data_IF_902910168654
#
_entry.id   IF_902910168654
#
_cell.length_a   1.000
_cell.length_b   1.000
_cell.length_c   1.000
_cell.angle_alpha   90.00
_cell.angle_beta   90.00
_cell.angle_gamma   90.00
#
_symmetry.space_group_name_H-M   'P 1'
#
loop_
_entity.id
_entity.type
_entity.pdbx_description
1 polymer ?
#
# COMPACT_ATOMS: atom_id res chain seq x y z
N UNK A 1 -13.47 37.69 -47.22
CA UNK A 1 -13.94 37.96 -45.63
C UNK A 1 -13.63 36.11 -45.34
N UNK A 2 -12.82 35.86 -44.11
CA UNK A 2 -12.85 34.83 -43.97
C UNK A 2 -13.47 34.55 -42.58
N UNK A 3 -14.40 33.10 -42.84
CA UNK A 3 -15.26 32.90 -42.33
C UNK A 3 -14.59 31.67 -41.10
N UNK A 4 -14.58 32.15 -40.06
CA UNK A 4 -14.28 31.33 -38.59
C UNK A 4 -14.27 30.21 -38.99
N UNK A 5 -13.81 29.15 -38.88
CA UNK A 5 -14.71 27.35 -39.07
C UNK A 5 -15.15 27.08 -37.25
N UNK A 6 -13.95 27.27 -36.38
CA UNK A 6 -14.14 26.77 -34.83
C UNK A 6 -13.17 27.63 -34.04
N UNK A 7 -13.11 27.97 -32.84
CA UNK A 7 -12.41 27.90 -31.92
C UNK A 7 -12.75 26.61 -30.84
N UNK A 8 -11.81 25.90 -30.46
CA UNK A 8 -11.76 24.77 -29.20
C UNK A 8 -11.42 25.72 -28.69
N UNK A 9 -11.61 26.08 -27.49
CA UNK A 9 -10.97 26.49 -26.02
C UNK A 9 -10.93 25.37 -25.19
N UNK A 10 -9.39 24.89 -25.05
CA UNK A 10 -8.62 23.95 -24.41
C UNK A 10 -8.01 24.71 -22.99
N UNK A 11 -8.74 24.75 -22.10
CA UNK A 11 -7.73 24.75 -20.57
C UNK A 11 -6.98 23.39 -20.25
N UNK A 12 -5.92 23.68 -19.84
CA UNK A 12 -4.68 23.10 -19.61
C UNK A 12 -4.31 23.21 -18.37
N UNK A 13 -4.13 22.86 -16.93
CA UNK A 13 -3.22 22.38 -16.06
C UNK A 13 -1.60 22.60 -15.73
N UNK A 14 -0.97 23.03 -15.43
CA UNK A 14 -0.03 22.89 -14.95
C UNK A 14 0.67 21.63 -14.41
N UNK A 15 0.92 20.86 -14.53
CA UNK A 15 1.12 19.17 -14.00
C UNK A 15 2.68 19.54 -13.21
N UNK A 16 2.64 18.52 -11.71
CA UNK A 16 3.60 18.72 -11.42
C UNK A 16 4.97 17.93 -11.25
N UNK A 17 5.95 18.06 -11.59
CA UNK A 17 7.26 17.14 -11.79
C UNK A 17 6.63 15.82 -11.63
N UNK A 18 7.04 14.69 -12.76
CA UNK A 18 6.48 13.37 -12.55
C UNK A 18 7.66 12.36 -11.71
N UNK A 19 6.61 11.85 -11.21
CA UNK A 19 7.54 10.58 -10.06
C UNK A 19 8.39 10.18 -10.85
N UNK A 20 9.77 9.68 -9.78
CA UNK A 20 10.87 9.06 -10.37
C UNK A 20 9.65 7.22 -11.10
N UNK A 21 10.42 6.55 -12.09
CA UNK A 21 9.65 5.33 -12.14
C UNK A 21 11.22 4.73 -11.24
N UNK A 22 11.56 3.28 -11.42
CA UNK A 22 13.00 2.75 -10.98
C UNK A 22 13.74 2.92 -12.45
N UNK A 23 13.66 2.95 -13.84
CA UNK A 23 14.24 3.17 -14.84
C UNK A 23 14.45 4.36 -14.67
N UNK A 24 13.95 5.72 -14.59
CA UNK A 24 14.16 6.91 -15.07
C UNK A 24 15.02 7.14 -13.55
N UNK A 25 14.79 6.97 -12.08
CA UNK A 25 15.21 7.02 -11.48
C UNK A 25 17.05 6.53 -11.58
N UNK A 26 17.11 5.32 -12.10
CA UNK A 26 18.21 4.76 -12.41
C UNK A 26 19.54 5.18 -13.74
N UNK A 27 18.36 6.14 -14.73
CA UNK A 27 19.15 6.75 -15.54
C UNK A 27 19.39 8.21 -14.84
N UNK A 28 19.02 8.73 -14.17
CA UNK A 28 19.29 10.34 -12.98
C UNK A 28 20.48 9.95 -12.50
N UNK A 29 20.62 8.66 -11.69
CA UNK A 29 21.73 8.29 -10.86
C UNK A 29 22.91 7.87 -11.91
N UNK A 30 22.89 7.58 -13.17
CA UNK A 30 23.97 7.51 -14.30
C UNK A 30 24.17 9.01 -14.70
N UNK A 31 23.72 9.66 -14.97
CA UNK A 31 23.62 11.37 -15.06
C UNK A 31 24.59 11.91 -14.43
N UNK A 32 24.11 11.80 -12.90
CA UNK A 32 24.96 12.35 -11.77
C UNK A 32 25.98 11.63 -11.27
N UNK A 33 26.39 10.33 -12.10
CA UNK A 33 27.31 9.69 -11.90
C UNK A 33 27.59 8.82 -10.40
N UNK A 34 26.59 8.80 -9.50
CA UNK A 34 26.18 8.01 -8.50
C UNK A 34 26.02 6.56 -8.57
N UNK A 35 26.99 5.83 -8.16
CA UNK A 35 26.33 4.03 -8.26
C UNK A 35 27.15 3.71 -9.57
N UNK A 36 26.76 2.15 -9.75
CA UNK A 36 27.57 1.76 -11.42
C UNK A 36 26.10 0.60 -11.53
N UNK A 37 26.35 -0.18 -13.00
CA UNK A 37 25.78 -0.96 -13.01
C UNK A 37 25.49 -2.29 -12.17
N UNK A 38 26.32 -2.56 -11.33
CA UNK A 38 26.52 -3.21 -10.32
C UNK A 38 25.59 -3.25 -9.02
N UNK A 39 25.20 -1.58 -9.00
CA UNK A 39 24.69 -0.96 -7.81
C UNK A 39 23.50 -0.27 -7.87
N UNK A 40 23.16 -0.09 -9.14
CA UNK A 40 21.70 0.05 -9.31
C UNK A 40 20.54 -0.01 -8.62
N UNK A 41 20.25 -1.53 -9.18
CA UNK A 41 19.29 -2.33 -8.50
C UNK A 41 19.31 -3.18 -7.07
N UNK A 42 20.67 -3.36 -6.78
CA UNK A 42 20.90 -3.34 -5.09
C UNK A 42 20.27 -2.35 -4.49
N UNK A 43 20.44 -1.00 -5.21
CA UNK A 43 20.28 0.55 -4.09
C UNK A 43 18.74 0.78 -4.25
N UNK A 44 18.33 0.47 -5.21
CA UNK A 44 16.82 0.70 -5.60
C UNK A 44 16.18 -0.70 -4.19
N UNK A 45 16.44 -1.94 -5.00
CA UNK A 45 15.79 -3.20 -3.61
C UNK A 45 15.72 -2.60 -2.00
N UNK A 46 17.57 -2.52 -1.77
CA UNK A 46 17.49 -1.59 -0.34
C UNK A 46 17.07 -0.70 -0.06
N UNK A 47 16.93 0.18 -0.83
CA UNK A 47 15.52 1.38 0.51
C UNK A 47 14.43 1.43 -0.53
N UNK A 48 13.75 0.26 -0.82
CA UNK A 48 12.39 -0.31 -0.95
C UNK A 48 12.20 -0.86 0.35
N UNK A 49 12.89 -1.81 0.30
CA UNK A 49 13.20 -3.05 1.75
C UNK A 49 13.25 -2.29 3.22
N UNK A 50 13.78 -1.20 3.13
CA UNK A 50 14.15 -0.48 4.43
C UNK A 50 13.04 0.44 4.56
N UNK A 51 12.01 0.38 3.07
CA UNK A 51 11.01 1.07 3.45
C UNK A 51 10.83 2.92 3.40
N UNK A 52 12.43 3.41 3.05
CA UNK A 52 12.36 4.82 2.71
C UNK A 52 11.50 5.06 1.51
N UNK A 53 11.22 4.25 0.97
CA UNK A 53 10.33 4.62 -0.74
C UNK A 53 9.55 3.10 -0.37
N UNK A 54 8.02 3.63 -1.25
CA UNK A 54 6.97 2.81 -1.71
C UNK A 54 7.50 2.91 -3.10
N UNK A 55 6.72 1.63 -3.86
CA UNK A 55 6.39 1.81 -5.43
C UNK A 55 4.82 1.92 -5.34
N UNK A 56 3.83 2.89 -6.22
CA UNK A 56 2.46 3.27 -6.10
C UNK A 56 2.40 3.19 -7.71
N UNK A 57 1.70 2.60 -8.44
CA UNK A 57 1.59 2.40 -9.62
C UNK A 57 2.23 2.64 -10.68
N UNK A 58 4.06 1.55 -10.74
CA UNK A 58 4.96 1.55 -11.21
C UNK A 58 5.81 2.93 -10.89
N UNK A 59 4.95 3.72 -10.07
CA UNK A 59 6.53 5.44 -9.78
C UNK A 59 6.82 4.77 -8.03
N UNK A 60 7.83 5.23 -7.57
CA UNK A 60 8.67 5.57 -6.49
C UNK A 60 8.02 6.73 -5.83
N UNK A 61 7.77 6.63 -4.31
CA UNK A 61 6.62 7.37 -3.71
C UNK A 61 7.90 7.56 -2.16
N UNK A 62 8.73 8.47 -2.21
CA UNK A 62 9.32 8.63 -0.62
C UNK A 62 7.87 8.51 0.28
N UNK A 63 8.19 7.85 1.75
CA UNK A 63 7.77 7.65 3.04
C UNK A 63 8.21 9.14 3.94
N UNK A 64 7.36 8.99 5.13
CA UNK A 64 7.80 9.66 5.57
C UNK A 64 8.80 9.75 7.08
N UNK A 65 9.09 7.81 6.58
CA UNK A 65 10.58 7.71 7.36
C UNK A 65 11.37 8.34 6.19
N UNK A 66 11.54 7.86 5.30
CA UNK A 66 12.56 8.41 3.67
C UNK A 66 12.78 10.34 4.02
N UNK A 67 11.53 10.70 4.16
CA UNK A 67 11.68 12.19 4.12
C UNK A 67 12.53 12.91 5.45
N UNK A 68 12.03 12.30 6.62
CA UNK A 68 12.85 12.65 7.97
C UNK A 68 14.07 12.33 8.11
N UNK A 69 14.55 11.02 7.35
CA UNK A 69 15.69 10.46 7.61
C UNK A 69 17.07 11.42 6.59
N UNK A 70 16.24 11.64 5.77
CA UNK A 70 17.22 12.41 4.39
C UNK A 70 17.34 13.91 5.24
N UNK A 71 16.43 14.35 5.99
CA UNK A 71 16.30 15.56 6.33
C UNK A 71 17.68 15.84 7.64
N UNK A 72 17.30 14.10 8.33
CA UNK A 72 18.42 14.76 9.38
C UNK A 72 20.05 14.40 8.34
N UNK A 73 20.18 13.60 7.84
CA UNK A 73 21.24 13.16 7.19
C UNK A 73 21.61 14.44 6.57
N UNK A 74 21.00 15.18 5.80
CA UNK A 74 21.08 16.71 5.44
C UNK A 74 22.13 17.33 6.23
N UNK A 75 20.89 17.94 7.44
CA UNK A 75 21.55 18.54 7.92
C UNK A 75 22.69 17.89 8.95
N UNK A 76 22.78 17.04 9.57
CA UNK A 76 24.61 16.71 9.99
C UNK A 76 25.29 16.22 9.22
N UNK A 77 25.32 15.78 7.79
CA UNK A 77 26.47 14.96 6.86
C UNK A 77 25.85 16.03 5.52
N UNK A 78 25.97 17.24 5.58
CA UNK A 78 25.47 17.63 4.15
C UNK A 78 26.77 17.60 3.12
N UNK A 79 28.13 17.31 3.51
CA UNK A 79 29.31 16.73 2.78
C UNK A 79 29.06 15.22 2.30
N UNK A 80 28.85 14.71 2.95
CA UNK A 80 28.82 12.91 2.50
C UNK A 80 27.51 12.58 1.55
N UNK A 81 26.37 12.81 2.06
CA UNK A 81 25.28 12.74 1.08
C UNK A 81 24.81 13.67 -0.11
N UNK A 82 26.01 14.51 -0.35
CA UNK A 82 25.92 15.27 -1.71
C UNK A 82 26.16 14.36 -2.58
N UNK A 83 25.37 14.46 -3.80
CA UNK A 83 25.49 13.92 -4.99
C UNK A 83 27.10 13.71 -5.71
N UNK A 84 27.90 15.06 -5.57
CA UNK A 84 28.83 15.17 -6.49
C UNK A 84 29.93 14.48 -5.53
N UNK A 85 29.83 14.67 -3.83
CA UNK A 85 30.63 13.78 -3.05
C UNK A 85 30.69 12.26 -3.19
N UNK A 86 29.50 11.56 -3.43
CA UNK A 86 29.10 10.36 -3.91
C UNK A 86 29.95 9.94 -4.47
N UNK A 87 29.52 10.67 -6.36
CA UNK A 87 30.14 10.38 -7.66
C UNK A 87 31.69 10.89 -7.74
N UNK A 88 32.17 11.95 -6.72
CA UNK A 88 33.70 11.24 -6.39
C UNK A 88 33.88 10.55 -6.18
N UNK A 89 33.50 9.47 -5.02
CA UNK A 89 34.17 8.55 -4.37
C UNK A 89 33.92 7.61 -5.29
N UNK A 90 32.97 7.02 -6.10
CA UNK A 90 32.75 6.00 -7.10
C UNK A 90 33.96 6.15 -7.75
N UNK A 91 34.52 6.81 -8.61
CA UNK A 91 35.48 7.44 -9.15
C UNK A 91 36.89 6.97 -8.83
N UNK A 92 36.89 7.74 -7.33
CA UNK A 92 38.20 7.30 -6.66
C UNK A 92 38.24 5.99 -6.30
N UNK A 93 36.88 4.73 -6.30
CA UNK A 93 37.21 3.55 -6.37
C UNK A 93 37.70 2.66 -7.83
N UNK A 94 37.05 3.42 -8.60
CA UNK A 94 37.32 3.05 -10.28
C UNK A 94 39.26 3.17 -10.06
N UNK A 95 39.67 4.23 -9.65
CA UNK A 95 41.34 4.67 -9.62
C UNK A 95 42.08 3.66 -8.99
N UNK A 96 41.28 2.89 -7.72
CA UNK A 96 41.59 1.94 -6.94
C UNK A 96 41.55 0.39 -8.02
N UNK A 97 40.41 0.35 -8.82
CA UNK A 97 40.53 -0.86 -9.45
C UNK A 97 41.58 -0.76 -10.66
N UNK A 98 42.27 0.35 -11.26
CA UNK A 98 43.01 0.63 -12.03
C UNK A 98 44.53 0.70 -11.82
N UNK A 99 45.01 0.73 -10.41
CA UNK A 99 45.96 0.27 -9.32
C UNK A 99 46.68 2.20 -9.77
N UNK A 100 45.56 2.76 -9.65
CA UNK A 100 46.19 4.44 -10.00
C UNK A 100 46.35 4.95 -8.47
N UNK A 101 45.61 4.41 -7.20
CA UNK A 101 45.66 4.82 -6.26
C UNK A 101 45.66 4.10 -5.24
N UNK A 102 46.65 3.94 -3.81
CA UNK A 102 46.45 2.66 -2.85
C UNK A 102 44.89 3.28 -1.71
N UNK A 103 44.11 1.94 -1.79
CA UNK A 103 43.04 2.31 -1.33
C UNK A 103 43.04 2.00 0.54
N UNK A 104 43.90 1.72 0.91
CA UNK A 104 44.38 2.62 2.66
C UNK A 104 43.67 4.55 2.38
N UNK A 105 44.69 4.79 1.49
CA UNK A 105 44.85 6.18 1.60
C UNK A 105 43.46 6.94 1.61
N UNK A 106 42.69 6.43 0.53
CA UNK A 106 41.30 6.52 0.17
C UNK A 106 40.51 6.30 1.30
N UNK A 107 40.47 5.63 1.86
CA UNK A 107 39.69 4.94 2.97
C UNK A 107 40.10 6.09 4.59
N UNK A 108 41.36 6.25 4.41
CA UNK A 108 41.57 6.86 5.76
C UNK A 108 41.38 8.47 5.39
N UNK A 109 41.71 9.40 4.24
CA UNK A 109 41.43 10.45 4.13
C UNK A 109 39.40 10.50 4.60
N UNK A 110 38.98 9.22 4.28
CA UNK A 110 37.71 9.38 4.19
C UNK A 110 37.23 9.71 6.08
N UNK A 111 37.40 8.49 6.29
CA UNK A 111 36.98 8.12 7.61
C UNK A 111 37.93 8.92 8.61
N UNK A 112 38.62 9.77 8.40
CA UNK A 112 38.91 10.59 9.62
C UNK A 112 38.28 12.24 9.68
N UNK A 113 37.78 12.58 8.64
CA UNK A 113 36.78 13.57 8.91
C UNK A 113 35.58 13.37 9.05
N UNK A 114 35.04 11.94 8.65
CA UNK A 114 33.77 11.29 8.93
C UNK A 114 33.48 10.98 10.46
N UNK A 115 34.76 10.14 11.28
CA UNK A 115 34.48 9.80 12.62
C UNK A 115 34.38 11.11 13.45
N UNK A 116 34.61 12.97 13.11
CA UNK A 116 34.55 13.43 13.73
C UNK A 116 32.91 14.28 13.68
N UNK A 117 33.07 14.17 12.51
CA UNK A 117 30.98 14.71 11.93
C UNK A 117 30.35 13.26 12.89
N UNK A 118 30.66 12.37 12.73
CA UNK A 118 29.70 11.02 13.73
C UNK A 118 29.68 11.27 15.16
N UNK A 119 31.16 12.15 15.88
CA UNK A 119 30.99 11.98 16.87
C UNK A 119 30.10 13.29 17.29
N UNK A 120 30.36 14.46 16.82
CA UNK A 120 29.61 15.69 17.03
C UNK A 120 27.41 15.20 16.67
N UNK A 121 27.91 14.17 15.77
CA UNK A 121 26.22 14.10 15.75
C UNK A 121 25.75 13.50 16.79
N UNK A 122 26.63 12.10 17.53
CA UNK A 122 25.73 11.76 18.22
C UNK A 122 25.59 11.92 19.35
N UNK A 123 26.40 13.42 19.52
CA UNK A 123 26.11 14.26 21.17
C UNK A 123 24.45 15.34 20.03
N UNK A 124 24.76 15.40 19.40
CA UNK A 124 23.50 16.40 19.43
C UNK A 124 22.55 16.08 18.28
N UNK A 125 22.18 14.43 17.89
CA UNK A 125 21.17 13.96 17.60
C UNK A 125 20.24 13.43 18.83
N UNK A 126 19.30 14.05 19.44
CA UNK A 126 17.95 13.73 19.99
C UNK A 126 17.14 12.71 18.81
N UNK A 127 16.54 11.60 19.68
CA UNK A 127 15.91 10.81 19.30
C UNK A 127 15.02 11.14 18.27
N UNK A 128 14.90 11.50 17.04
CA UNK A 128 13.97 11.86 16.03
C UNK A 128 13.00 10.93 16.02
N UNK A 129 11.57 11.43 16.74
CA UNK A 129 10.21 10.97 16.82
C UNK A 129 9.60 11.57 15.70
N UNK A 130 8.76 11.14 14.63
CA UNK A 130 8.47 10.85 13.57
C UNK A 130 7.25 11.19 14.00
N UNK A 131 6.47 12.46 14.06
CA UNK A 131 5.37 12.50 14.64
C UNK A 131 4.13 12.31 13.20
N UNK A 132 3.18 11.48 13.36
CA UNK A 132 2.03 11.58 12.81
C UNK A 132 0.83 12.27 12.53
N UNK A 133 -0.05 12.26 11.29
CA UNK A 133 -1.48 13.18 11.44
C UNK A 133 -2.09 12.52 12.52
N UNK A 134 -1.98 10.95 12.51
CA UNK A 134 -2.96 10.33 13.28
C UNK A 134 -2.75 10.46 15.37
N UNK A 135 -4.24 10.82 15.71
CA UNK A 135 -4.17 11.11 16.86
C UNK A 135 -4.72 9.96 17.51
N UNK A 136 -3.93 9.43 19.32
CA UNK A 136 -3.78 8.38 19.68
C UNK A 136 -5.20 8.08 20.37
N UNK A 137 -5.89 7.36 20.69
CA UNK A 137 -7.38 7.06 20.50
C UNK A 137 -7.35 7.15 22.26
N UNK A 138 -6.48 7.05 22.95
CA UNK A 138 -6.27 6.93 24.31
C UNK A 138 -6.32 8.76 25.19
N UNK A 139 -4.95 9.16 24.30
CA UNK A 139 -4.91 10.15 24.62
C UNK A 139 -4.74 11.71 24.02
N UNK A 140 -5.48 11.28 22.99
CA UNK A 140 -5.28 12.54 21.70
C UNK A 140 -4.46 13.08 20.64
N UNK A 141 -3.02 12.87 21.82
CA UNK A 141 -1.87 13.46 21.14
C UNK A 141 -1.16 12.38 19.87
N UNK A 142 -0.80 13.39 19.29
CA UNK A 142 -0.55 12.75 17.74
C UNK A 142 0.40 11.76 18.12
N UNK A 143 0.53 10.53 17.19
CA UNK A 143 1.24 9.24 17.59
C UNK A 143 2.43 9.18 16.30
N UNK A 144 3.27 8.81 17.07
CA UNK A 144 4.73 8.99 16.28
C UNK A 144 5.49 7.44 15.54
N UNK A 145 5.36 7.35 14.36
CA UNK A 145 6.34 6.17 13.79
C UNK A 145 7.21 5.60 14.55
N UNK A 146 6.87 4.35 14.71
CA UNK A 146 8.26 3.80 15.38
C UNK A 146 8.71 2.60 15.35
N UNK A 147 10.17 1.92 14.63
CA UNK A 147 10.38 0.74 14.42
C UNK A 147 10.43 0.00 15.08
N UNK A 148 10.37 -1.16 14.75
CA UNK A 148 10.33 -2.87 16.04
C UNK A 148 11.93 -3.21 15.89
N UNK A 149 12.01 -3.90 16.49
CA UNK A 149 13.38 -4.58 16.27
C UNK A 149 13.61 -5.28 15.46
N UNK A 150 12.18 -5.83 15.17
CA UNK A 150 11.88 -7.18 14.07
C UNK A 150 11.75 -7.01 12.58
N UNK A 151 11.46 -5.32 12.58
CA UNK A 151 11.92 -4.53 11.03
C UNK A 151 10.01 -3.88 11.01
N UNK A 152 9.05 -4.30 11.77
CA UNK A 152 7.84 -3.74 11.55
C UNK A 152 7.57 -2.47 12.18
N UNK A 153 7.43 -1.97 11.28
CA UNK A 153 6.51 -0.61 12.01
C UNK A 153 5.11 -0.40 12.62
N UNK A 154 5.66 0.51 13.45
CA UNK A 154 4.07 0.58 14.59
C UNK A 154 4.02 2.07 14.49
N UNK A 155 2.68 2.99 14.69
CA UNK A 155 2.39 4.31 15.25
C UNK A 155 2.46 4.07 17.12
N UNK A 156 3.08 4.76 17.10
CA UNK A 156 2.96 4.67 19.64
C UNK A 156 2.76 6.47 19.91
N UNK A 157 1.57 6.53 21.04
CA UNK A 157 1.08 7.83 21.70
C UNK A 157 2.76 8.49 21.53
N UNK A 158 3.04 9.67 21.31
CA UNK A 158 3.88 10.69 21.39
C UNK A 158 4.27 10.66 23.41
N UNK A 159 2.77 10.56 23.93
CA UNK A 159 3.35 10.85 25.11
C UNK A 159 3.53 9.36 25.70
N UNK A 160 4.35 8.88 25.20
CA UNK A 160 5.54 7.59 25.68
C UNK A 160 6.07 8.60 26.95
N UNK A 161 6.32 8.17 28.13
CA UNK A 161 5.69 7.17 28.71
C UNK A 161 4.36 6.71 29.63
N UNK A 162 3.60 8.34 29.41
CA UNK A 162 2.29 8.21 30.52
C UNK A 162 1.36 7.41 29.41
N UNK A 163 1.29 7.55 28.25
CA UNK A 163 0.28 6.42 26.93
C UNK A 163 1.39 5.49 26.68
N UNK A 164 1.28 3.93 26.76
CA UNK A 164 1.37 3.35 25.87
C UNK A 164 1.07 2.48 25.02
N UNK A 165 -0.27 3.44 24.57
CA UNK A 165 -0.95 2.78 23.16
C UNK A 165 -0.20 2.69 22.18
N UNK A 166 -0.22 1.70 21.33
CA UNK A 166 0.75 1.45 20.25
C UNK A 166 -0.66 0.57 19.07
N UNK A 167 -0.33 0.91 18.23
CA UNK A 167 -1.07 0.57 16.77
C UNK A 167 -0.74 0.14 16.02
N UNK A 168 -0.82 -0.62 15.20
CA UNK A 168 -0.20 -1.89 13.98
C UNK A 168 -0.46 -0.91 12.41
N UNK A 169 0.36 -0.71 12.09
CA UNK A 169 0.50 -0.74 10.38
C UNK A 169 0.05 -2.13 9.40
N UNK A 170 -0.65 -1.99 8.59
CA UNK A 170 -0.88 -2.72 7.51
C UNK A 170 0.09 -2.62 6.39
N UNK A 171 0.23 -3.84 5.36
CA UNK A 171 0.73 -3.60 4.35
C UNK A 171 1.31 -2.66 3.97
N UNK A 172 0.33 -1.95 3.54
CA UNK A 172 0.02 -0.56 3.02
C UNK A 172 0.94 0.60 3.88
N UNK A 173 1.45 0.28 4.91
CA UNK A 173 1.60 2.00 5.70
C UNK A 173 0.20 2.57 6.21
N UNK A 174 -0.82 1.87 6.59
CA UNK A 174 -2.01 2.31 6.76
C UNK A 174 -2.20 2.09 8.19
N UNK A 175 -2.77 2.88 9.13
CA UNK A 175 -3.38 2.19 10.33
C UNK A 175 -4.38 1.36 10.55
N UNK A 176 -4.18 0.15 10.85
CA UNK A 176 -5.52 -1.28 10.93
C UNK A 176 -6.33 -0.30 11.19
N UNK A 177 -7.47 -0.19 10.64
CA UNK A 177 -8.88 0.22 11.10
C UNK A 177 -9.43 -0.58 12.96
N UNK A 178 -9.97 0.31 13.83
CA UNK A 178 -10.40 0.12 14.74
C UNK A 178 -11.02 -1.10 14.44
N UNK A 179 -11.45 -2.23 15.46
CA UNK A 179 -12.45 -3.04 15.61
C UNK A 179 -13.72 -2.97 15.17
N UNK A 180 -14.11 -3.21 14.33
CA UNK A 180 -15.78 -2.71 13.96
C UNK A 180 -16.91 -3.51 14.77
N UNK A 181 -18.02 -3.26 15.18
CA UNK A 181 -19.17 -4.14 16.05
C UNK A 181 -19.38 -4.86 14.45
N UNK A 182 -19.86 -6.64 15.28
CA UNK A 182 -20.59 -7.08 13.89
C UNK A 182 -21.56 -7.49 14.12
N UNK A 183 -22.95 -7.48 13.52
CA UNK A 183 -24.17 -7.96 14.21
C UNK A 183 -23.89 -9.80 14.98
N UNK A 184 -22.72 -10.82 13.99
CA UNK A 184 -22.68 -11.64 14.21
C UNK A 184 -22.56 -12.24 16.17
N UNK A 185 -23.22 -13.13 16.44
CA UNK A 185 -23.29 -14.06 17.36
C UNK A 185 -22.10 -14.99 17.57
N UNK A 186 -21.49 -15.09 18.61
CA UNK A 186 -20.37 -16.48 18.67
C UNK A 186 -21.47 -17.64 19.28
N UNK A 187 -21.19 -18.54 18.45
CA UNK A 187 -22.03 -20.25 18.57
C UNK A 187 -22.04 -20.46 19.62
N UNK A 188 -20.32 -20.72 20.24
CA UNK A 188 -19.74 -21.24 21.17
C UNK A 188 -20.14 -20.51 22.53
N UNK A 189 -20.24 -19.37 22.72
CA UNK A 189 -20.78 -18.47 23.99
C UNK A 189 -21.79 -17.28 24.10
N UNK A 190 -22.13 -17.59 22.76
CA UNK A 190 -23.50 -16.07 22.22
C UNK A 190 -22.64 -14.54 22.91
N UNK A 191 -21.57 -14.59 22.67
CA UNK A 191 -20.65 -13.11 22.99
C UNK A 191 -20.82 -12.50 21.20
N UNK A 192 -20.81 -11.12 21.27
CA UNK A 192 -20.81 -10.33 20.00
C UNK A 192 -19.43 -10.58 19.26
N UNK A 193 -19.45 -10.94 18.41
CA UNK A 193 -18.07 -10.71 17.20
C UNK A 193 -17.86 -9.42 16.83
N UNK A 194 -16.42 -8.81 17.06
CA UNK A 194 -15.68 -7.73 16.23
C UNK A 194 -15.21 -8.50 14.82
N UNK A 195 -15.13 -7.30 14.36
CA UNK A 195 -14.49 -7.53 12.33
C UNK A 195 -13.09 -7.21 12.93
N UNK A 196 -11.68 -7.72 13.05
CA UNK A 196 -10.60 -7.69 13.32
C UNK A 196 -9.96 -7.90 11.94
N UNK A 197 -8.64 -7.11 11.70
CA UNK A 197 -7.69 -7.16 10.12
C UNK A 197 -6.72 -7.93 10.85
N UNK A 198 -6.23 -9.14 9.40
CA UNK A 198 -5.59 -10.17 9.73
C UNK A 198 -4.58 -10.33 8.78
N UNK A 199 -3.47 -10.62 8.29
CA UNK A 199 -2.70 -11.25 7.47
C UNK A 199 -3.58 -11.52 5.97
N UNK A 200 -4.75 -12.31 6.32
CA UNK A 200 -5.56 -12.70 5.30
C UNK A 200 -6.56 -11.99 4.88
N UNK A 201 -6.72 -10.68 5.51
CA UNK A 201 -7.93 -9.67 5.27
C UNK A 201 -9.04 -9.42 6.87
N UNK A 202 -10.60 -9.14 6.72
CA UNK A 202 -10.69 -8.83 8.03
C UNK A 202 -11.26 -10.48 8.24
N UNK A 203 -12.02 -10.60 9.32
CA UNK A 203 -11.90 -11.80 9.76
C UNK A 203 -12.72 -10.99 11.42
N UNK A 204 -14.38 -12.45 12.02
CA UNK A 204 -14.60 -11.78 12.67
C UNK A 204 -14.36 -12.86 13.76
N UNK A 205 -13.59 -12.12 14.89
CA UNK A 205 -13.44 -12.82 16.34
C UNK A 205 -14.12 -12.38 17.75
N UNK A 206 -14.38 -13.28 18.75
CA UNK A 206 -15.31 -13.22 19.76
C UNK A 206 -14.72 -12.39 20.50
N UNK A 207 -15.47 -11.36 21.52
CA UNK A 207 -15.28 -10.35 22.03
C UNK A 207 -14.78 -10.86 23.38
N UNK A 208 -15.16 -12.54 23.91
CA UNK A 208 -14.58 -12.92 25.13
C UNK A 208 -13.43 -13.41 25.18
N UNK A 209 -12.54 -13.29 26.03
CA UNK A 209 -11.20 -13.67 25.96
C UNK A 209 -11.29 -14.83 26.34
N UNK A 210 -12.17 -15.76 26.87
CA UNK A 210 -12.09 -17.15 27.14
C UNK A 210 -12.48 -18.21 25.93
N UNK A 211 -13.27 -17.17 24.52
CA UNK A 211 -13.73 -17.99 24.07
C UNK A 211 -12.40 -17.63 22.48
N UNK A 212 -11.76 -18.73 22.10
CA UNK A 212 -10.78 -17.99 20.60
C UNK A 212 -11.22 -18.47 19.58
N UNK A 213 -12.56 -18.49 19.71
CA UNK A 213 -13.20 -18.61 18.21
C UNK A 213 -13.16 -17.51 17.34
N UNK A 214 -12.47 -17.55 15.84
CA UNK A 214 -12.13 -16.97 15.03
C UNK A 214 -13.09 -17.45 13.95
N UNK A 215 -13.87 -16.93 13.21
CA UNK A 215 -14.80 -17.44 11.96
C UNK A 215 -14.03 -15.98 10.83
N UNK A 216 -14.02 -16.62 9.80
CA UNK A 216 -13.93 -16.15 8.48
C UNK A 216 -15.24 -15.00 7.66
N UNK A 217 -14.78 -13.90 7.99
CA UNK A 217 -15.47 -12.90 7.27
C UNK A 217 -16.37 -13.29 5.96
N UNK A 218 -17.78 -13.55 5.62
CA UNK A 218 -17.36 -14.47 4.20
C UNK A 218 -18.47 -13.00 3.61
N UNK A 219 -18.26 -12.05 2.90
CA UNK A 219 -18.57 -10.68 1.82
C UNK A 219 -20.22 -11.77 1.37
N UNK A 220 -21.18 -11.83 1.83
CA UNK A 220 -22.43 -12.08 1.38
C UNK A 220 -23.13 -11.32 0.28
N UNK A 221 -23.65 -11.74 -1.39
CA UNK A 221 -24.32 -10.73 -1.72
C UNK A 221 -25.55 -10.45 -1.79
N UNK A 222 -26.23 -11.48 -0.82
CA UNK A 222 -27.61 -11.16 -0.53
C UNK A 222 -28.29 -12.00 -1.39
N UNK A 223 -27.48 -12.46 -2.50
CA UNK A 223 -28.56 -12.95 -3.89
C UNK A 223 -28.33 -14.88 -3.92
N UNK A 224 -29.97 -15.57 -3.94
CA UNK A 224 -29.84 -16.80 -3.78
C UNK A 224 -28.67 -17.62 -5.08
N UNK A 225 -28.39 -18.55 -5.03
CA UNK A 225 -27.45 -19.65 -6.19
C UNK A 225 -28.97 -19.84 -6.96
N UNK A 226 -28.98 -19.54 -8.30
CA UNK A 226 -29.70 -20.14 -9.37
C UNK A 226 -29.85 -21.43 -9.84
N UNK A 227 -29.13 -22.11 -8.94
CA UNK A 227 -29.24 -23.98 -9.35
C UNK A 227 -29.78 -24.50 -8.68
N UNK A 228 -31.04 -24.84 -9.41
CA UNK A 228 -32.12 -26.35 -9.30
C UNK A 228 -31.85 -27.44 -7.94
N UNK A 229 -32.39 -27.10 -7.05
CA UNK A 229 -32.13 -27.74 -5.54
C UNK A 229 -30.97 -26.86 -4.62
N UNK A 230 -30.59 -25.65 -5.52
CA UNK A 230 -29.36 -25.24 -4.58
C UNK A 230 -29.92 -23.92 -3.51
N UNK A 231 -30.53 -24.10 -2.29
CA UNK A 231 -30.34 -23.33 -1.03
C UNK A 231 -29.12 -22.28 -0.48
N UNK A 232 -28.23 -22.44 -1.21
CA UNK A 232 -27.21 -21.85 -1.32
C UNK A 232 -26.55 -20.03 -1.79
N UNK A 233 -26.23 -19.51 -0.54
CA UNK A 233 -26.03 -18.04 -1.23
C UNK A 233 -24.65 -17.55 -2.21
N UNK A 234 -24.86 -16.83 -2.73
CA UNK A 234 -23.30 -16.25 -3.69
C UNK A 234 -22.54 -15.76 -2.84
N UNK A 235 -21.31 -16.27 -2.60
CA UNK A 235 -20.22 -15.07 -1.63
C UNK A 235 -19.13 -14.83 -2.61
N UNK A 236 -18.41 -13.91 -1.92
CA UNK A 236 -17.34 -13.42 -2.79
C UNK A 236 -16.17 -14.24 -2.70
N UNK A 237 -15.18 -14.75 -3.42
CA UNK A 237 -13.78 -15.69 -3.19
C UNK A 237 -13.07 -15.15 -3.66
N UNK A 238 -11.76 -15.36 -3.34
CA UNK A 238 -10.58 -15.20 -3.93
C UNK A 238 -9.90 -16.40 -4.58
N UNK A 239 -9.44 -16.40 -5.79
CA UNK A 239 -9.03 -17.32 -6.49
C UNK A 239 -7.79 -17.45 -5.90
N UNK A 240 -6.48 -18.57 -6.96
CA UNK A 240 -5.09 -18.95 -6.61
C UNK A 240 -4.31 -17.40 -6.90
N UNK A 241 -4.89 -17.02 -8.06
CA UNK A 241 -4.35 -15.57 -8.56
C UNK A 241 -4.58 -14.44 -7.63
N UNK A 242 -5.52 -14.11 -7.09
CA UNK A 242 -5.82 -13.03 -6.01
C UNK A 242 -6.84 -12.72 -6.99
N UNK A 243 -7.46 -13.11 -8.11
CA UNK A 243 -8.73 -12.50 -8.92
C UNK A 243 -10.25 -12.61 -7.98
N UNK A 244 -10.98 -11.84 -7.63
CA UNK A 244 -12.14 -12.07 -7.27
C UNK A 244 -13.44 -12.64 -7.88
N UNK A 245 -13.70 -13.47 -7.36
CA UNK A 245 -14.82 -14.19 -8.19
C UNK A 245 -15.99 -14.60 -6.84
N UNK A 246 -17.37 -14.58 -7.59
CA UNK A 246 -18.19 -14.75 -6.98
C UNK A 246 -19.40 -16.37 -6.95
N UNK A 247 -18.93 -17.41 -5.94
CA UNK A 247 -19.23 -18.94 -5.76
C UNK A 247 -20.19 -18.99 -4.88
N UNK A 248 -20.95 -20.03 -5.17
CA UNK A 248 -22.11 -20.87 -3.97
C UNK A 248 -21.30 -20.94 -2.71
N UNK A 249 -22.03 -20.95 -1.43
CA UNK A 249 -21.66 -21.08 -0.36
C UNK A 249 -21.67 -22.19 -0.14
N UNK A 250 -22.23 -23.28 -0.79
CA UNK A 250 -22.61 -24.59 -0.34
C UNK A 250 -21.48 -25.72 -1.71
N UNK A 251 -20.11 -25.04 -2.01
CA UNK A 251 -19.27 -25.76 -2.42
C UNK A 251 -18.31 -26.42 -1.75
N UNK A 252 -18.66 -28.26 -1.94
CA UNK A 252 -18.44 -28.53 -2.75
C UNK A 252 -19.69 -29.08 -4.02
N UNK A 253 -20.85 -28.89 -3.13
CA UNK A 253 -21.97 -29.63 -3.80
C UNK A 253 -22.68 -28.63 -4.87
N UNK A 254 -22.21 -27.67 -4.82
CA UNK A 254 -22.71 -26.57 -5.80
C UNK A 254 -21.67 -25.84 -6.50
N UNK A 255 -21.16 -25.73 -7.89
CA UNK A 255 -20.08 -25.51 -8.38
C UNK A 255 -20.23 -24.33 -9.50
N UNK A 256 -21.41 -23.57 -9.10
CA UNK A 256 -21.78 -22.10 -9.76
C UNK A 256 -20.83 -20.85 -9.44
N UNK A 257 -19.93 -20.15 -9.76
CA UNK A 257 -19.50 -19.85 -10.29
C UNK A 257 -19.85 -18.02 -11.27
N UNK A 258 -19.42 -17.17 -10.60
CA UNK A 258 -19.44 -15.94 -11.72
C UNK A 258 -17.79 -15.30 -11.43
N UNK A 259 -17.66 -14.80 -12.22
CA UNK A 259 -16.65 -13.92 -12.44
C UNK A 259 -16.96 -12.11 -11.57
N UNK A 260 -18.23 -11.93 -12.17
CA UNK A 260 -18.88 -10.38 -11.60
C UNK A 260 -19.82 -10.60 -10.40
N UNK A 261 -19.86 -9.33 -10.00
CA UNK A 261 -20.81 -9.21 -8.89
C UNK A 261 -22.45 -9.83 -9.53
N UNK A 262 -23.04 -10.54 -9.38
CA UNK A 262 -24.38 -10.63 -9.07
C UNK A 262 -25.78 -9.40 -8.48
N UNK A 263 -26.05 -8.77 -9.34
CA UNK A 263 -27.17 -7.68 -9.15
C UNK A 263 -28.41 -8.14 -8.11
N UNK A 264 -28.81 -9.91 -8.50
CA UNK A 264 -29.78 -10.31 -7.84
C UNK A 264 -31.09 -10.67 -8.84
N UNK A 265 -31.16 -9.65 -9.57
CA UNK A 265 -32.11 -9.35 -10.76
C UNK A 265 -32.39 -10.11 -11.70
N UNK A 266 -33.02 -11.17 -12.50
CA UNK A 266 -33.30 -11.60 -13.51
C UNK A 266 -33.01 -11.25 -14.45
N UNK A 267 -32.53 -11.84 -15.86
CA UNK A 267 -32.78 -10.99 -17.09
C UNK A 267 -34.13 -11.30 -17.62
N UNK A 268 -34.49 -10.37 -18.46
CA UNK A 268 -36.07 -10.80 -18.58
C UNK A 268 -35.31 -10.85 -20.08
N UNK A 269 -35.13 -11.11 -20.63
CA UNK A 269 -34.62 -12.02 -22.13
C UNK A 269 -34.45 -13.69 -22.00
N UNK A 270 -33.59 -13.87 -20.84
CA UNK A 270 -33.41 -15.06 -21.03
C UNK A 270 -33.92 -15.81 -19.28
N UNK A 271 -33.89 -15.14 -18.58
CA UNK A 271 -33.98 -15.85 -16.81
C UNK A 271 -32.88 -15.69 -16.40
N UNK A 272 -32.09 -15.46 -17.17
CA UNK A 272 -29.82 -15.41 -16.12
C UNK A 272 -29.90 -14.44 -15.17
N UNK A 273 -29.09 -14.64 -14.40
CA UNK A 273 -28.37 -13.79 -13.50
C UNK A 273 -28.36 -12.13 -13.75
N UNK A 274 -28.43 -11.17 -13.82
CA UNK A 274 -27.50 -9.93 -14.39
C UNK A 274 -26.88 -9.89 -13.08
N UNK A 275 -25.72 -9.21 -14.09
CA UNK A 275 -24.60 -8.93 -13.25
C UNK A 275 -23.74 -7.58 -13.70
N UNK A 276 -22.72 -6.86 -12.39
CA UNK A 276 -22.21 -5.76 -12.56
C UNK A 276 -20.83 -5.84 -13.63
N UNK A 277 -20.74 -5.18 -14.57
CA UNK A 277 -19.63 -5.47 -15.33
C UNK A 277 -18.71 -4.16 -14.67
N UNK A 278 -17.55 -3.78 -13.98
CA UNK A 278 -17.11 -2.51 -13.78
C UNK A 278 -16.23 -2.21 -14.75
N UNK A 279 -16.13 -1.27 -15.65
CA UNK A 279 -15.06 -1.10 -17.08
C UNK A 279 -14.60 0.59 -16.85
N UNK A 280 -13.46 0.66 -17.66
CA UNK A 280 -13.07 2.51 -17.76
C UNK A 280 -14.24 3.26 -18.29
N UNK A 281 -15.16 3.21 -18.81
CA UNK A 281 -16.22 3.83 -19.17
C UNK A 281 -17.40 3.90 -18.15
N UNK A 282 -17.49 3.44 -16.83
CA UNK A 282 -18.58 3.47 -16.03
C UNK A 282 -18.94 1.51 -15.86
N UNK A 283 -19.72 1.57 -14.79
CA UNK A 283 -20.81 0.34 -14.30
C UNK A 283 -21.78 0.01 -15.48
N UNK A 284 -21.71 -1.06 -15.97
CA UNK A 284 -22.78 -1.87 -16.71
C UNK A 284 -23.50 -2.72 -16.07
N UNK A 285 -24.33 -3.27 -15.93
CA UNK A 285 -25.54 -4.33 -15.77
C UNK A 285 -25.13 -4.83 -17.33
N UNK A 286 -25.08 -6.31 -17.30
CA UNK A 286 -24.86 -6.97 -17.96
C UNK A 286 -25.36 -8.74 -17.93
N UNK A 287 -26.24 -9.09 -18.49
CA UNK A 287 -26.53 -10.77 -18.31
C UNK A 287 -25.47 -11.59 -17.96
N UNK A 288 -25.07 -12.76 -17.38
CA UNK A 288 -24.18 -13.71 -16.69
C UNK A 288 -24.01 -14.08 -18.14
N UNK A 289 -25.42 -14.69 -18.88
CA UNK A 289 -25.41 -15.82 -20.15
C UNK A 289 -24.07 -15.60 -21.10
N UNK A 290 -24.11 -16.15 -21.81
CA UNK A 290 -23.06 -15.61 -22.70
C UNK A 290 -24.07 -15.67 -24.12
N UNK A 291 -24.95 -16.12 -24.42
CA UNK A 291 -26.20 -16.31 -25.17
C UNK A 291 -26.27 -15.02 -25.68
N UNK A 292 -26.75 -14.31 -24.05
CA UNK A 292 -27.59 -13.16 -23.93
C UNK A 292 -26.82 -11.92 -24.22
N UNK A 293 -27.16 -10.45 -25.15
CA UNK A 293 -26.83 -9.48 -25.63
C UNK A 293 -27.47 -8.55 -24.51
N UNK A 294 -28.32 -8.75 -23.53
CA UNK A 294 -28.78 -7.41 -22.41
C UNK A 294 -27.38 -6.77 -21.88
N UNK A 295 -28.12 -5.35 -21.95
CA UNK A 295 -27.08 -4.85 -21.03
C UNK A 295 -27.83 -3.70 -20.99
N UNK A 296 -27.71 -3.09 -19.59
CA UNK A 296 -28.79 -2.15 -18.69
C UNK A 296 -27.03 -0.89 -18.52
N UNK A 297 -27.33 0.34 -18.66
CA UNK A 297 -26.36 1.07 -18.02
C UNK A 297 -27.07 1.43 -16.55
N UNK A 298 -25.65 1.42 -15.17
CA UNK A 298 -26.33 1.92 -14.45
C UNK A 298 -26.88 3.10 -14.16
N UNK A 299 -27.79 3.17 -13.94
CA UNK A 299 -28.77 4.83 -13.36
C UNK A 299 -28.06 4.85 -12.17
N UNK A 300 -27.15 5.86 -12.15
CA UNK A 300 -26.64 6.31 -10.42
C UNK A 300 -28.16 6.82 -9.95
N UNK A 301 -28.86 6.39 -9.13
CA UNK A 301 -29.66 6.87 -7.87
C UNK A 301 -28.80 7.06 -6.80
N UNK A 302 -28.07 8.60 -7.10
CA UNK A 302 -27.82 9.44 -5.38
C UNK A 302 -29.19 8.77 -4.58
N UNK A 303 -28.39 8.25 -3.62
CA UNK A 303 -29.06 8.68 -2.31
C UNK A 303 -28.26 8.57 -1.62
N UNK A 304 -28.02 9.93 -1.05
CA UNK A 304 -28.44 10.71 0.29
C UNK A 304 -27.67 10.22 1.60
#
# INVERSE_FOLDING_TARGET
>A
MLKLKKIDPKQHFTQPPPRFSEATLVKTLEEVGVGRPSTYAPTIATIQDRGYVIKEEKTLAPTALGKTVNELLVKHFPNIVDASFTADMETKLDDIAENAVVWQQIIGNFYGPFAEVLKKAKEEMEKVSILTEHNCTNCGKPMALKSSRWGSQFLGCSGYPECKTTMPLTKDQKPVPEDKPSDEICEKCSSPMVIKYGPYGEYLACTNDSCKTRKKLIKKTGVNCPQENCAGEIVQKKSRYGKIFYGCSKYPDCTFALWNEPTGDKCPECGSMLVTKVSKAGNKIACSSKECKYQQAVENSSQS
#
